data_IF_710786273539
#
_entry.id   IF_710786273539
#
_cell.length_a   1.000
_cell.length_b   1.000
_cell.length_c   1.000
_cell.angle_alpha   90.00
_cell.angle_beta   90.00
_cell.angle_gamma   90.00
#
_symmetry.space_group_name_H-M   'P 1'
#
loop_
_entity.id
_entity.type
_entity.pdbx_description
1 polymer ?
#
# COMPACT_ATOMS: atom_id res chain seq x y z
N UNK A 1 -12.93 -20.73 -16.80
CA UNK A 1 -13.14 -19.44 -16.00
C UNK A 1 -12.92 -19.41 -14.80
N UNK A 2 -11.59 -18.90 -13.75
CA UNK A 2 -11.60 -18.90 -12.24
C UNK A 2 -12.18 -17.96 -11.77
N UNK A 3 -13.59 -18.16 -11.21
CA UNK A 3 -14.03 -17.04 -10.80
C UNK A 3 -13.85 -16.77 -9.48
N UNK A 4 -12.74 -16.52 -9.59
CA UNK A 4 -12.06 -15.87 -7.99
C UNK A 4 -12.33 -14.72 -7.30
N UNK A 5 -12.91 -14.70 -6.20
CA UNK A 5 -13.73 -13.97 -5.13
C UNK A 5 -14.03 -12.21 -5.92
N UNK A 6 -14.75 -11.62 -5.95
CA UNK A 6 -14.98 -10.40 -6.25
C UNK A 6 -14.10 -9.52 -4.99
N UNK A 7 -14.13 -9.06 -5.99
CA UNK A 7 -13.13 -7.66 -5.02
C UNK A 7 -13.48 -6.62 -4.00
N UNK A 8 -14.45 -6.50 -3.83
CA UNK A 8 -14.79 -6.46 -2.61
C UNK A 8 -14.74 -7.34 -1.04
N UNK A 9 -15.19 -8.96 -2.01
CA UNK A 9 -14.70 -9.81 -0.75
C UNK A 9 -13.23 -10.22 -0.71
N UNK A 10 -12.54 -10.13 -1.69
CA UNK A 10 -10.99 -9.83 -1.40
C UNK A 10 -10.33 -8.74 -0.38
N UNK A 11 -11.11 -7.83 -0.87
CA UNK A 11 -10.91 -6.86 0.53
C UNK A 11 -11.51 -6.44 1.73
N UNK A 12 -12.10 -7.81 1.85
CA UNK A 12 -12.46 -7.86 3.54
C UNK A 12 -11.47 -9.27 4.10
N UNK A 13 -11.53 -9.98 3.00
CA UNK A 13 -10.91 -10.86 3.47
C UNK A 13 -8.93 -10.58 4.25
N UNK A 14 -8.62 -9.50 3.37
CA UNK A 14 -7.18 -9.08 3.60
C UNK A 14 -7.67 -7.98 4.55
N UNK A 15 -8.33 -7.29 4.95
CA UNK A 15 -8.46 -6.84 5.89
C UNK A 15 -8.50 -7.53 7.21
N UNK A 16 -9.08 -8.60 7.04
CA UNK A 16 -9.16 -9.41 8.47
C UNK A 16 -7.49 -10.18 8.65
N UNK A 17 -6.98 -10.72 7.65
CA UNK A 17 -5.64 -11.64 7.32
C UNK A 17 -5.15 -10.83 8.01
N UNK A 18 -4.76 -9.10 7.59
CA UNK A 18 -3.48 -7.98 7.60
C UNK A 18 -2.57 -8.18 9.16
N UNK A 19 -3.89 -8.19 10.12
CA UNK A 19 -3.34 -7.63 11.68
C UNK A 19 -2.39 -9.61 12.08
N UNK A 20 -3.49 -10.54 11.65
CA UNK A 20 -2.45 -11.95 12.06
C UNK A 20 -1.19 -12.14 11.05
N UNK A 21 -0.95 -11.79 9.59
CA UNK A 21 0.20 -11.38 9.44
C UNK A 21 1.32 -10.52 9.73
N UNK A 22 0.90 -9.45 10.44
CA UNK A 22 1.46 -8.34 11.31
C UNK A 22 2.41 -8.30 11.99
N UNK A 23 1.62 -9.63 13.13
CA UNK A 23 1.78 -10.31 14.36
C UNK A 23 2.77 -11.72 14.18
N UNK A 24 2.50 -12.26 12.97
CA UNK A 24 3.12 -13.80 12.84
C UNK A 24 4.77 -13.77 12.50
N UNK A 25 5.24 -14.99 13.11
CA UNK A 25 6.74 -15.11 12.74
C UNK A 25 6.56 -15.34 11.48
N UNK A 26 8.32 -15.17 10.31
CA UNK A 26 8.20 -15.41 9.42
C UNK A 26 7.69 -16.99 8.90
N UNK A 27 8.16 -17.78 9.82
CA UNK A 27 7.52 -19.42 9.12
C UNK A 27 5.89 -19.21 8.97
N UNK A 28 5.14 -18.28 10.03
CA UNK A 28 3.55 -18.56 9.89
C UNK A 28 3.38 -17.76 8.37
N UNK A 29 4.11 -16.60 8.42
CA UNK A 29 3.95 -15.38 7.24
C UNK A 29 3.74 -16.27 5.85
N UNK A 30 4.84 -17.23 6.25
CA UNK A 30 5.00 -18.11 4.59
C UNK A 30 3.66 -19.21 4.23
N UNK A 31 3.00 -19.68 5.79
CA UNK A 31 1.67 -20.14 5.92
C UNK A 31 0.52 -19.48 5.32
N UNK A 32 0.01 -18.51 5.92
CA UNK A 32 -0.63 -17.39 6.36
C UNK A 32 -0.82 -16.88 4.29
N UNK A 33 0.54 -16.28 3.72
CA UNK A 33 0.50 -15.87 2.26
C UNK A 33 0.23 -17.38 1.00
N UNK A 34 0.88 -18.39 1.64
CA UNK A 34 -0.25 -19.39 0.98
C UNK A 34 -1.74 -19.59 1.02
N UNK A 35 -1.89 -19.69 2.11
CA UNK A 35 -3.70 -20.05 2.03
C UNK A 35 -4.31 -18.50 1.41
N UNK A 36 -3.98 -17.39 1.82
CA UNK A 36 -4.21 -15.93 1.04
C UNK A 36 -4.01 -16.13 -0.34
N UNK A 37 -3.23 -16.49 -0.93
CA UNK A 37 -2.92 -16.92 -2.60
C UNK A 37 -3.38 -17.79 -3.17
N UNK A 38 -3.92 -18.76 -2.74
CA UNK A 38 -4.68 -19.70 -2.94
C UNK A 38 -6.08 -19.82 -2.89
N UNK A 39 -6.79 -18.67 -2.19
CA UNK A 39 -8.25 -17.85 -2.11
C UNK A 39 -8.22 -16.94 -3.09
N UNK A 40 -7.24 -15.77 -2.86
CA UNK A 40 -7.57 -14.62 -3.92
C UNK A 40 -6.64 -14.81 -5.36
N UNK A 41 -6.22 -15.70 -5.65
CA UNK A 41 -5.52 -15.91 -7.00
C UNK A 41 -4.45 -14.95 -7.39
N UNK A 42 -3.72 -14.02 -6.12
CA UNK A 42 -2.78 -13.62 -6.30
C UNK A 42 -1.42 -13.71 -6.10
N UNK A 43 -0.65 -12.71 -7.26
CA UNK A 43 0.90 -13.26 -6.99
C UNK A 43 0.92 -13.07 -6.20
N UNK A 44 1.94 -13.75 -5.87
CA UNK A 44 3.08 -13.83 -3.89
C UNK A 44 4.21 -12.35 -3.79
N UNK A 45 4.46 -11.86 -4.67
CA UNK A 45 4.72 -10.48 -5.18
C UNK A 45 3.87 -9.47 -4.70
N UNK A 46 2.31 -9.60 -5.26
CA UNK A 46 1.24 -8.81 -5.20
C UNK A 46 0.78 -8.84 -3.74
N UNK A 47 0.86 -9.95 -3.04
CA UNK A 47 -0.08 -10.87 -1.27
C UNK A 47 0.92 -9.98 -0.80
N UNK A 48 2.58 -9.93 -0.94
CA UNK A 48 3.25 -9.54 -0.13
C UNK A 48 2.93 -8.00 0.40
N UNK A 49 2.95 -7.23 -1.07
CA UNK A 49 3.24 -6.01 -0.92
C UNK A 49 1.70 -5.67 -0.73
N UNK A 50 0.90 -5.61 -0.75
CA UNK A 50 -0.59 -5.36 -0.10
C UNK A 50 -0.68 -5.74 1.49
N UNK A 51 -0.78 -6.59 2.12
CA UNK A 51 -0.57 -7.31 3.31
C UNK A 51 0.52 -6.39 4.62
N UNK A 52 1.76 -6.41 3.43
CA UNK A 52 3.14 -5.14 4.15
C UNK A 52 2.51 -3.82 4.27
N UNK A 53 1.94 -3.23 3.20
CA UNK A 53 1.37 -2.21 3.03
C UNK A 53 0.34 -1.87 3.98
N UNK A 54 -0.67 -2.53 4.00
CA UNK A 54 -1.45 -2.41 5.70
C UNK A 54 -0.87 -2.21 6.91
N UNK A 55 0.35 -3.36 7.19
CA UNK A 55 0.87 -2.66 8.18
C UNK A 55 1.73 -1.10 8.44
N UNK A 56 1.79 -0.61 7.61
CA UNK A 56 2.34 0.97 7.01
C UNK A 56 1.80 1.54 6.86
N UNK A 57 -0.01 1.30 7.19
CA UNK A 57 -1.11 2.54 7.19
C UNK A 57 -1.38 3.10 8.54
N UNK A 58 -0.41 2.75 9.71
CA UNK A 58 -0.17 3.12 11.23
C UNK A 58 0.72 3.85 11.23
N UNK A 59 1.57 3.89 10.45
CA UNK A 59 2.85 4.63 10.72
C UNK A 59 2.66 5.37 8.78
N UNK A 60 2.33 6.34 8.38
CA UNK A 60 2.40 7.55 7.33
C UNK A 60 3.39 8.13 7.42
N UNK A 61 4.55 7.70 7.21
CA UNK A 61 5.91 8.50 6.98
C UNK A 61 5.92 8.89 5.98
N UNK A 62 4.95 8.64 5.24
CA UNK A 62 4.34 9.55 3.83
C UNK A 62 4.34 10.69 3.97
N UNK A 63 3.77 11.40 5.09
CA UNK A 63 3.52 12.86 5.65
C UNK A 63 4.76 12.98 6.56
N UNK A 64 6.16 12.33 7.36
CA UNK A 64 6.59 13.16 7.65
C UNK A 64 8.18 13.42 6.37
N UNK A 65 8.03 12.47 5.47
CA UNK A 65 8.90 12.67 4.43
C UNK A 65 8.81 13.29 3.19
N UNK A 66 7.51 14.07 3.15
CA UNK A 66 7.25 15.43 1.89
C UNK A 66 8.24 16.71 2.81
N UNK A 67 9.49 16.09 1.87
CA UNK A 67 10.15 18.06 2.00
C UNK A 67 10.38 18.21 0.82
N UNK A 68 9.24 19.64 1.47
CA UNK A 68 8.99 20.48 0.51
C UNK A 68 9.98 20.80 -0.73
N UNK A 69 10.00 20.35 -1.40
CA UNK A 69 10.64 21.25 -3.13
C UNK A 69 10.60 22.16 -2.62
N UNK A 70 12.42 22.87 -2.54
CA UNK A 70 11.99 24.53 -2.73
C UNK A 70 11.75 25.11 -3.36
N UNK A 71 10.68 25.95 -4.00
CA UNK A 71 10.15 26.56 -5.20
C UNK A 71 11.49 27.08 -5.86
N UNK A 72 11.76 26.99 -6.94
CA UNK A 72 12.60 27.63 -8.39
C UNK A 72 12.65 28.85 -8.45
N UNK A 73 11.41 28.81 -8.54
CA UNK A 73 11.15 30.70 -9.15
C UNK A 73 10.29 31.66 -7.77
N UNK A 74 11.08 32.50 -7.47
CA UNK A 74 10.48 33.86 -6.63
C UNK A 74 9.25 34.35 -7.17
N UNK A 75 8.54 35.32 -6.33
CA UNK A 75 7.65 36.02 -6.63
C UNK A 75 8.10 37.06 -8.18
N UNK A 76 9.27 37.28 -7.69
CA UNK A 76 9.22 38.07 -8.89
C UNK A 76 9.24 37.93 -10.98
N UNK A 77 9.45 36.19 -10.66
CA UNK A 77 9.29 35.63 -11.57
C UNK A 77 7.39 35.13 -12.24
N UNK A 78 7.07 35.59 -10.82
CA UNK A 78 5.62 35.21 -10.91
C UNK A 78 5.11 36.60 -11.04
N UNK A 79 5.54 37.71 -10.77
CA UNK A 79 4.90 38.87 -11.30
C UNK A 79 5.01 39.42 -12.87
N UNK A 80 6.73 39.36 -12.92
CA UNK A 80 6.62 39.32 -14.76
C UNK A 80 5.84 38.24 -15.51
N UNK A 81 5.39 37.27 -15.01
CA UNK A 81 4.22 36.24 -15.83
C UNK A 81 3.25 36.89 -15.68
N UNK A 82 2.55 37.83 -14.19
CA UNK A 82 1.66 38.06 -14.39
C UNK A 82 0.91 39.06 -14.75
N UNK A 83 2.05 39.87 -15.87
CA UNK A 83 2.04 41.06 -16.62
C UNK A 83 1.98 41.24 -18.25
N UNK A 84 2.48 39.99 -18.72
CA UNK A 84 2.03 39.29 -19.91
C UNK A 84 1.06 39.45 -20.52
#
# INVERSE_FOLDING_TARGET
MRTTMSFPAKRELLIQIAPRYAEATPVQKGIILSEFIQVTGYTRKYAIRILSQCQKQSVSIKTILKRERPKRYGKDIQEALATA
#
